data_IF_887448803810
#
_entry.id   IF_887448803810
#
_cell.length_a   1.000
_cell.length_b   1.000
_cell.length_c   1.000
_cell.angle_alpha   90.00
_cell.angle_beta   90.00
_cell.angle_gamma   90.00
#
_symmetry.space_group_name_H-M   'P 1'
#
loop_
_entity.id
_entity.type
_entity.pdbx_description
1 polymer ?
#
# COMPACT_ATOMS: atom_id res chain seq x y z
N UNK A 1 18.38 -4.41 17.68
CA UNK A 1 16.77 -4.82 17.98
C UNK A 1 16.58 -3.36 17.97
N UNK A 2 17.33 -1.88 17.98
CA UNK A 2 17.67 -0.81 17.62
C UNK A 2 17.23 -0.39 16.11
N UNK A 3 18.01 -0.95 14.87
CA UNK A 3 17.75 -0.62 13.88
C UNK A 3 16.30 -1.26 12.62
N UNK A 4 15.95 -2.22 13.48
CA UNK A 4 14.63 -2.69 12.83
C UNK A 4 13.49 -1.10 13.10
N UNK A 5 13.71 -0.66 14.01
CA UNK A 5 12.55 0.27 14.25
C UNK A 5 12.98 1.89 14.14
N UNK A 6 14.38 2.30 13.47
CA UNK A 6 14.33 3.17 12.47
C UNK A 6 14.38 3.67 11.38
N UNK A 7 14.52 2.11 11.40
CA UNK A 7 13.63 2.25 9.36
C UNK A 7 12.57 2.76 9.36
N UNK A 8 11.01 2.37 10.20
CA UNK A 8 10.19 2.61 9.79
C UNK A 8 9.83 4.25 10.10
N UNK A 9 10.03 4.73 11.60
CA UNK A 9 10.40 6.39 11.76
C UNK A 9 10.59 6.87 11.06
N UNK A 10 12.23 6.49 10.46
CA UNK A 10 13.00 7.49 9.14
C UNK A 10 12.19 7.58 7.97
N UNK A 11 11.76 6.66 7.96
CA UNK A 11 10.58 6.48 6.45
C UNK A 11 9.51 7.68 6.41
N UNK A 12 8.38 7.20 7.86
CA UNK A 12 7.33 8.54 8.38
C UNK A 12 7.76 9.81 8.53
N UNK A 13 9.27 10.42 8.84
CA UNK A 13 9.77 11.46 8.79
C UNK A 13 10.02 11.58 7.80
N UNK A 14 10.60 11.41 6.79
CA UNK A 14 10.92 11.61 5.23
C UNK A 14 9.73 11.40 4.82
N UNK A 15 8.84 11.02 4.64
CA UNK A 15 7.13 11.00 4.01
C UNK A 15 6.17 12.06 4.35
N UNK A 16 6.25 12.52 5.66
CA UNK A 16 6.11 13.94 6.50
C UNK A 16 6.93 15.11 5.90
N UNK A 17 8.60 15.04 5.87
CA UNK A 17 9.19 16.27 5.06
C UNK A 17 8.69 16.33 4.18
N UNK A 18 8.80 15.43 3.13
CA UNK A 18 8.15 15.48 1.43
C UNK A 18 6.84 15.79 1.66
N UNK A 19 5.81 15.64 2.37
CA UNK A 19 4.23 16.15 2.35
C UNK A 19 4.74 17.88 2.55
N UNK A 20 5.07 17.94 3.33
CA UNK A 20 5.55 19.85 4.08
C UNK A 20 6.07 20.46 2.54
N UNK A 21 7.30 19.84 2.32
CA UNK A 21 7.99 20.77 0.92
C UNK A 21 7.08 20.47 -0.06
N UNK A 22 6.28 19.52 -0.32
CA UNK A 22 5.26 19.56 -2.07
C UNK A 22 4.37 20.86 -1.55
N UNK A 23 3.66 20.67 -0.83
CA UNK A 23 2.93 21.88 -0.04
C UNK A 23 3.38 23.29 0.23
N UNK A 24 4.35 23.41 0.51
CA UNK A 24 4.98 24.85 0.82
C UNK A 24 5.18 24.95 -0.36
N UNK A 25 6.43 24.21 -1.06
CA UNK A 25 6.51 24.85 -2.96
C UNK A 25 5.56 24.41 -3.80
N UNK A 26 5.37 25.50 -3.96
CA UNK A 26 3.90 25.76 -4.94
C UNK A 26 3.96 25.21 -6.88
N UNK A 27 4.74 24.46 -6.90
CA UNK A 27 5.25 23.57 -8.21
C UNK A 27 3.73 22.75 -8.60
N UNK A 28 2.90 23.29 -8.74
CA UNK A 28 1.73 21.96 -9.03
C UNK A 28 2.49 20.75 -9.59
N UNK A 29 3.66 20.74 -10.44
CA UNK A 29 4.44 19.74 -10.79
C UNK A 29 4.43 18.78 -10.15
N UNK A 30 5.20 18.78 -8.66
CA UNK A 30 5.55 18.36 -7.43
C UNK A 30 3.94 17.70 -6.89
N UNK A 31 3.27 18.38 -6.73
CA UNK A 31 1.90 17.67 -6.18
C UNK A 31 1.53 17.17 -7.23
N UNK A 32 1.31 17.26 -8.28
CA UNK A 32 0.60 15.49 -9.22
C UNK A 32 1.58 14.25 -8.93
N UNK A 33 3.23 14.76 -9.00
CA UNK A 33 3.76 13.84 -9.08
C UNK A 33 3.84 12.94 -7.81
N UNK A 34 3.59 13.36 -6.76
CA UNK A 34 3.69 12.99 -5.16
C UNK A 34 2.40 12.06 -5.16
N UNK A 35 0.86 12.99 -6.03
CA UNK A 35 -0.14 12.41 -6.01
C UNK A 35 0.05 10.63 -6.68
N UNK A 36 0.31 11.05 -8.14
CA UNK A 36 0.69 10.04 -8.99
C UNK A 36 1.26 9.01 -8.64
N UNK A 37 2.03 8.89 -7.99
CA UNK A 37 3.00 8.19 -7.57
C UNK A 37 2.80 7.68 -6.31
N UNK A 38 2.18 8.37 -5.33
CA UNK A 38 1.93 7.99 -3.47
C UNK A 38 0.84 7.59 -3.66
N UNK A 39 0.06 7.85 -4.15
CA UNK A 39 -1.62 7.12 -4.20
C UNK A 39 -1.93 5.94 -4.40
N UNK A 40 -0.96 5.76 -5.77
CA UNK A 40 -1.20 3.84 -6.11
C UNK A 40 0.65 3.07 -5.05
N UNK A 41 1.25 3.59 -4.67
CA UNK A 41 2.15 3.45 -3.93
C UNK A 41 1.51 3.21 -2.29
N UNK A 42 0.89 3.89 -1.67
CA UNK A 42 0.05 3.80 -0.58
C UNK A 42 -0.88 2.91 -0.60
N UNK A 43 -1.44 3.34 -1.71
CA UNK A 43 -2.54 1.78 -1.70
C UNK A 43 -2.48 0.65 -2.11
N UNK A 44 -1.34 0.25 -3.09
CA UNK A 44 -0.55 -1.37 -2.69
C UNK A 44 -0.13 -1.59 -1.27
N UNK A 45 0.81 -0.70 -0.67
CA UNK A 45 1.32 -0.71 0.36
C UNK A 45 -0.03 -1.13 1.47
N UNK A 46 -1.17 -0.26 1.38
CA UNK A 46 -2.47 -1.16 2.47
C UNK A 46 -2.56 -1.78 2.26
N UNK A 47 -2.41 -2.21 1.14
CA UNK A 47 -3.23 -4.22 0.55
C UNK A 47 -2.18 -4.89 1.36
N UNK A 48 -1.52 -5.02 1.36
CA UNK A 48 0.05 -5.34 1.98
C UNK A 48 0.02 -5.53 3.58
N UNK A 49 -0.34 -4.31 4.32
CA UNK A 49 -1.15 -4.48 5.56
C UNK A 49 -2.22 -4.74 6.03
N UNK A 50 -2.72 -4.79 5.33
CA UNK A 50 -4.45 -5.86 5.16
C UNK A 50 -4.59 -7.12 5.13
N UNK A 51 -3.67 -7.52 3.84
CA UNK A 51 -3.39 -8.94 4.13
C UNK A 51 -2.80 -10.13 5.21
N UNK A 52 -1.68 -9.31 5.86
CA UNK A 52 -0.54 -9.18 6.73
C UNK A 52 -2.03 -9.57 8.35
N UNK A 53 -2.41 -8.30 8.46
CA UNK A 53 -3.68 -8.37 9.25
C UNK A 53 -4.99 -9.62 9.27
N UNK A 54 -5.19 -9.43 8.10
CA UNK A 54 -6.18 -11.01 7.79
C UNK A 54 -5.81 -12.00 8.01
N UNK A 55 -4.79 -12.33 7.64
CA UNK A 55 -3.79 -14.07 8.03
C UNK A 55 -3.88 -13.99 9.59
N UNK A 56 -3.47 -12.57 9.92
CA UNK A 56 -3.28 -13.19 11.59
C UNK A 56 -5.03 -13.41 11.92
N UNK A 57 -5.50 -13.04 11.71
CA UNK A 57 -7.20 -13.01 12.46
C UNK A 57 -7.66 -12.05 12.97
N UNK A 58 -6.95 -10.89 12.89
CA UNK A 58 -7.25 -9.48 13.05
C UNK A 58 -8.19 -8.87 12.88
N UNK A 59 -8.14 -8.97 11.43
CA UNK A 59 -9.66 -8.77 10.78
C UNK A 59 -10.62 -9.39 11.23
N UNK A 60 -12.37 -9.32 11.32
CA UNK A 60 -13.37 -9.73 11.78
C UNK A 60 -13.81 -10.38 10.60
N UNK A 61 -14.13 -11.48 9.74
CA UNK A 61 -14.66 -11.87 9.11
C UNK A 61 -16.06 -11.55 8.25
N UNK A 62 -16.47 -10.22 9.00
CA UNK A 62 -17.64 -9.26 8.34
C UNK A 62 -17.15 -8.02 8.03
N UNK A 63 -16.28 -8.07 7.94
CA UNK A 63 -14.95 -6.66 6.83
C UNK A 63 -14.57 -7.18 5.61
N UNK A 64 -14.85 -8.63 5.38
CA UNK A 64 -14.64 -9.13 4.12
C UNK A 64 -15.38 -8.35 2.87
N UNK A 65 -16.64 -8.11 2.77
CA UNK A 65 -17.77 -7.37 1.67
C UNK A 65 -16.93 -5.95 1.18
N UNK A 66 -16.00 -5.27 2.78
CA UNK A 66 -15.85 -3.94 2.17
C UNK A 66 -14.40 -4.14 1.99
N UNK A 67 -13.43 -4.82 2.16
CA UNK A 67 -12.51 -4.94 1.32
C UNK A 67 -12.14 -5.75 0.44
N UNK A 68 -13.33 -6.36 0.14
CA UNK A 68 -13.12 -6.90 -1.30
C UNK A 68 -13.67 -6.25 -2.55
N UNK A 69 -14.49 -4.85 -1.53
CA UNK A 69 -14.95 -3.89 -2.46
C UNK A 69 -13.64 -2.50 -3.12
N UNK A 70 -12.87 -2.32 -1.77
CA UNK A 70 -11.62 -1.29 -1.74
C UNK A 70 -10.64 -2.24 -2.53
N UNK A 71 -10.98 -3.20 -1.97
CA UNK A 71 -9.47 -4.03 -3.04
C UNK A 71 -10.05 -4.91 -4.11
N UNK A 72 -10.73 -4.25 -4.93
CA UNK A 72 -11.71 -5.03 -6.12
C UNK A 72 -10.61 -4.90 -7.14
N UNK A 73 -9.89 -4.03 -7.53
CA UNK A 73 -9.24 -3.79 -8.38
C UNK A 73 -7.55 -5.22 -8.58
N UNK A 74 -7.01 -5.48 -7.03
CA UNK A 74 -6.16 -6.18 -6.85
C UNK A 74 -6.88 -7.84 -6.71
N UNK A 75 -7.79 -8.35 -6.30
CA UNK A 75 -8.73 -9.06 -6.80
C UNK A 75 -8.86 -9.85 -8.02
N UNK A 76 -9.17 -8.52 -9.09
CA UNK A 76 -9.60 -8.92 -10.27
C UNK A 76 -8.38 -9.18 -10.71
N UNK A 77 -7.16 -8.47 -10.52
CA UNK A 77 -6.05 -8.82 -11.12
C UNK A 77 -5.46 -10.23 -10.81
N UNK A 78 -5.74 -10.63 -9.22
CA UNK A 78 -5.29 -12.37 -9.34
C UNK A 78 -6.80 -13.28 -10.20
N UNK A 79 -7.74 -12.96 -10.02
CA UNK A 79 -8.70 -13.99 -10.08
C UNK A 79 -9.22 -13.95 -12.16
N UNK A 80 -9.02 -12.64 -12.78
CA UNK A 80 -9.16 -12.64 -14.31
C UNK A 80 -7.73 -11.84 -14.77
N UNK A 81 -6.89 -11.41 -14.42
CA UNK A 81 -6.11 -10.74 -14.74
C UNK A 81 -4.75 -11.77 -15.66
N UNK A 82 -3.99 -11.07 -16.43
CA UNK A 82 -2.96 -12.16 -17.09
C UNK A 82 -2.34 -12.80 -16.22
N UNK A 83 -1.58 -13.99 -16.68
CA UNK A 83 -1.10 -14.64 -15.42
C UNK A 83 0.00 -14.28 -14.83
N UNK A 84 0.79 -13.40 -15.87
CA UNK A 84 2.04 -12.74 -14.98
C UNK A 84 1.63 -11.67 -14.04
N UNK A 85 0.57 -10.88 -13.81
CA UNK A 85 0.19 -10.19 -13.46
C UNK A 85 -0.32 -10.50 -12.00
N UNK A 86 -1.37 -11.59 -11.96
CA UNK A 86 -1.59 -12.65 -10.92
C UNK A 86 -0.60 -13.20 -9.98
N UNK A 87 0.18 -14.03 -10.61
CA UNK A 87 1.49 -14.32 -10.33
C UNK A 87 2.29 -13.11 -9.07
N UNK A 88 1.96 -11.71 -10.07
CA UNK A 88 3.19 -10.95 -9.32
C UNK A 88 2.31 -10.55 -7.85
N UNK A 89 0.96 -10.64 -8.20
CA UNK A 89 0.10 -9.67 -6.81
C UNK A 89 0.40 -11.04 -5.80
N UNK A 90 0.33 -12.22 -6.16
CA UNK A 90 0.34 -13.70 -5.34
C UNK A 90 1.48 -13.52 -4.79
N UNK A 91 2.68 -12.85 -5.76
CA UNK A 91 3.73 -12.95 -4.78
C UNK A 91 4.07 -12.00 -3.75
N UNK A 92 3.91 -10.94 -4.62
CA UNK A 92 2.98 -9.62 -3.05
C UNK A 92 2.57 -9.35 -2.04
N UNK A 93 1.60 -10.32 -2.48
CA UNK A 93 1.05 -10.90 -1.00
C UNK A 93 1.48 -12.16 -0.27
N UNK A 94 2.14 -12.79 -0.74
CA UNK A 94 2.80 -13.73 -0.04
C UNK A 94 4.75 -13.12 0.64
N UNK A 95 4.81 -11.82 0.40
CA UNK A 95 5.88 -11.40 1.07
C UNK A 95 5.26 -10.64 2.52
N UNK A 96 3.83 -10.58 3.04
CA UNK A 96 3.59 -10.55 4.08
C UNK A 96 2.44 -11.10 4.19
N UNK A 97 3.04 -12.73 4.30
CA UNK A 97 2.55 -14.04 5.22
C UNK A 97 3.54 -14.15 6.49
#
# INVERSE_FOLDING_TARGET
MTILLVIPVAFVAFCVWLTVRIINRRERWAKWAAAVLGIPMSYALSFGCISWLWWRGFIPRSADPVLNRFFSPFIWAMTSGPKWLADAVFWYAELWH
#
